data_IF_679932848757
#
_entry.id   IF_679932848757
#
_cell.length_a   1.000
_cell.length_b   1.000
_cell.length_c   1.000
_cell.angle_alpha   90.00
_cell.angle_beta   90.00
_cell.angle_gamma   90.00
#
_symmetry.space_group_name_H-M   'P 1'
#
loop_
_entity.id
_entity.type
_entity.pdbx_description
1 polymer ?
#
# COMPACT_ATOMS: atom_id res chain seq x y z
N UNK A 1 -23.95 0.39 5.57
CA UNK A 1 -23.35 1.78 5.27
C UNK A 1 -24.17 2.92 5.81
N UNK A 2 -25.60 2.90 4.52
CA UNK A 2 -27.03 3.83 5.28
C UNK A 2 -27.44 4.14 6.19
N UNK A 3 -27.62 2.70 7.20
CA UNK A 3 -28.28 2.88 8.58
C UNK A 3 -27.32 3.50 10.00
N UNK A 4 -26.35 4.34 9.20
CA UNK A 4 -25.29 4.41 10.41
C UNK A 4 -24.51 5.70 10.22
N UNK A 5 -24.94 6.82 9.01
CA UNK A 5 -24.50 8.01 8.66
C UNK A 5 -23.91 8.78 9.60
N UNK A 6 -24.23 8.85 10.64
CA UNK A 6 -24.32 9.69 11.67
C UNK A 6 -23.46 9.71 12.73
N UNK A 7 -22.90 8.29 12.69
CA UNK A 7 -21.55 7.54 13.73
C UNK A 7 -20.24 7.05 12.72
N UNK A 8 -20.26 7.43 11.70
CA UNK A 8 -19.30 6.95 10.98
C UNK A 8 -19.18 7.91 10.10
N UNK A 9 -18.10 8.61 10.67
CA UNK A 9 -17.54 9.61 9.40
C UNK A 9 -16.40 9.30 8.01
N UNK A 10 -16.67 9.98 7.17
CA UNK A 10 -16.13 9.57 5.91
C UNK A 10 -14.34 8.97 6.01
N UNK A 11 -13.97 9.55 7.25
CA UNK A 11 -12.34 9.04 7.06
C UNK A 11 -12.45 7.57 7.15
N UNK A 12 -13.58 7.35 8.37
CA UNK A 12 -13.78 5.58 8.50
C UNK A 12 -14.10 5.03 7.41
N UNK A 13 -15.12 5.37 6.75
CA UNK A 13 -15.59 4.39 5.54
C UNK A 13 -13.96 4.16 4.58
N UNK A 14 -13.27 5.34 4.33
CA UNK A 14 -12.63 5.28 3.19
C UNK A 14 -11.59 3.92 3.92
N UNK A 15 -11.00 4.19 5.46
CA UNK A 15 -10.43 3.11 6.12
C UNK A 15 -10.90 1.74 5.97
N UNK A 16 -11.81 1.67 5.84
CA UNK A 16 -12.68 0.06 5.48
C UNK A 16 -12.40 -0.41 4.33
N UNK A 17 -12.50 0.63 3.29
CA UNK A 17 -12.06 -0.05 1.73
C UNK A 17 -10.56 -0.08 1.73
N UNK A 18 -9.52 0.54 2.77
CA UNK A 18 -8.53 0.51 2.62
C UNK A 18 -8.18 -1.01 2.85
N UNK A 19 -8.73 -1.51 3.98
CA UNK A 19 -8.72 -2.63 4.60
C UNK A 19 -9.31 -3.65 3.72
N UNK A 20 -10.55 -3.83 2.91
CA UNK A 20 -10.61 -4.70 2.25
C UNK A 20 -9.88 -4.85 1.12
N UNK A 21 -9.46 -3.84 0.18
CA UNK A 21 -8.43 -3.68 -0.65
C UNK A 21 -7.51 -4.54 -0.29
N UNK A 22 -7.03 -4.29 0.37
CA UNK A 22 -5.48 -4.90 0.78
C UNK A 22 -5.75 -6.62 1.35
N UNK A 23 -6.88 -6.91 2.04
CA UNK A 23 -7.29 -8.24 1.52
C UNK A 23 -7.33 -8.97 0.13
N UNK A 24 -8.62 -8.45 -0.41
CA UNK A 24 -8.43 -8.81 -1.72
C UNK A 24 -6.76 -9.03 -2.63
N UNK A 25 -6.08 -7.84 -1.97
CA UNK A 25 -4.65 -8.20 -2.60
C UNK A 25 -3.64 -8.92 -2.19
N UNK A 26 -4.21 -9.17 -0.37
CA UNK A 26 -3.60 -10.11 -0.33
C UNK A 26 -3.41 -11.96 -0.33
N UNK A 27 -4.98 -12.06 -1.01
CA UNK A 27 -5.13 -13.45 -1.54
C UNK A 27 -5.25 -13.23 -3.27
N UNK A 28 -4.53 -12.63 -3.80
CA UNK A 28 -3.76 -12.39 -5.08
C UNK A 28 -5.29 -11.70 -6.37
N UNK A 29 -6.91 -11.25 -5.26
CA UNK A 29 -8.10 -10.86 -6.04
C UNK A 29 -7.42 -9.05 -6.66
N UNK A 30 -6.30 -9.37 -7.62
CA UNK A 30 -5.66 -7.67 -7.77
C UNK A 30 -7.14 -7.05 -8.32
N UNK A 31 -7.74 -7.46 -9.02
CA UNK A 31 -8.68 -6.37 -9.72
C UNK A 31 -9.71 -6.04 -8.57
N UNK A 32 -10.06 -6.88 -7.82
CA UNK A 32 -11.30 -6.37 -6.44
C UNK A 32 -10.72 -5.43 -5.70
N UNK A 33 -9.06 -5.70 -5.46
CA UNK A 33 -8.19 -4.59 -4.79
C UNK A 33 -8.53 -3.04 -5.41
N UNK A 34 -8.14 -2.97 -6.50
CA UNK A 34 -8.40 -2.20 -7.71
C UNK A 34 -10.04 -1.09 -7.16
N UNK A 35 -10.61 -1.98 -7.47
CA UNK A 35 -12.04 -1.41 -7.31
C UNK A 35 -12.26 -1.16 -6.11
N UNK A 36 -11.88 -1.47 -5.11
CA UNK A 36 -11.72 -0.74 -3.45
C UNK A 36 -11.18 0.15 -3.30
N UNK A 37 -9.69 0.43 -3.99
CA UNK A 37 -8.92 1.31 -3.74
C UNK A 37 -9.44 2.56 -4.90
N UNK A 38 -10.36 2.42 -5.88
CA UNK A 38 -10.85 3.26 -7.08
C UNK A 38 -12.11 4.26 -5.66
N UNK A 39 -12.60 3.54 -5.11
CA UNK A 39 -13.53 4.24 -4.10
C UNK A 39 -13.09 5.25 -3.27
N UNK A 40 -11.42 5.02 -2.71
CA UNK A 40 -10.77 5.94 -2.27
C UNK A 40 -10.10 6.88 -2.98
N UNK A 41 -9.64 7.07 -4.19
CA UNK A 41 -8.97 7.46 -4.50
C UNK A 41 -9.85 9.01 -6.04
N UNK A 42 -10.74 8.25 -6.19
CA UNK A 42 -11.97 8.90 -6.49
C UNK A 42 -12.56 9.89 -5.99
N UNK A 43 -12.55 10.28 -4.37
CA UNK A 43 -13.27 10.85 -3.28
C UNK A 43 -12.62 12.03 -3.38
N UNK A 44 -13.10 13.17 -3.68
CA UNK A 44 -12.59 14.47 -3.13
C UNK A 44 -12.69 15.48 -1.90
N UNK A 45 -13.48 14.58 -1.13
CA UNK A 45 -13.38 15.11 0.23
C UNK A 45 -12.46 15.74 0.96
N UNK A 46 -12.31 16.89 1.40
CA UNK A 46 -11.05 17.72 1.61
C UNK A 46 -10.88 16.83 3.17
N UNK A 47 -11.27 16.24 3.66
CA UNK A 47 -11.30 15.74 5.21
C UNK A 47 -10.52 14.52 5.12
N UNK A 48 -10.21 13.73 3.69
CA UNK A 48 -8.92 12.90 3.77
C UNK A 48 -7.94 12.82 4.22
N UNK A 49 -7.08 12.07 4.51
CA UNK A 49 -6.09 12.35 5.62
C UNK A 49 -5.45 11.70 4.16
N UNK A 50 -4.17 12.61 3.98
CA UNK A 50 -3.18 12.41 2.94
C UNK A 50 -1.99 11.14 2.89
N UNK A 51 -1.95 10.85 3.57
CA UNK A 51 -1.17 9.47 4.33
C UNK A 51 -2.03 8.33 3.80
N UNK A 52 -3.34 8.09 3.57
CA UNK A 52 -4.27 7.00 2.94
C UNK A 52 -4.71 7.48 1.62
N UNK A 53 -4.38 8.07 1.00
CA UNK A 53 -4.22 8.57 -0.44
C UNK A 53 -3.29 7.94 -0.37
N UNK A 54 -1.84 8.52 -0.17
CA UNK A 54 -0.16 8.05 -0.60
C UNK A 54 -0.34 6.61 -0.71
N UNK A 55 -0.93 5.99 0.78
CA UNK A 55 -0.80 4.12 0.31
C UNK A 55 -1.98 3.86 -0.48
N UNK A 56 -2.56 3.86 -0.89
CA UNK A 56 -3.98 3.62 -1.38
C UNK A 56 -3.48 3.76 -3.18
N UNK A 57 -2.88 5.09 -3.93
CA UNK A 57 -2.28 5.09 -4.60
C UNK A 57 -1.04 3.94 -5.08
N UNK A 58 -0.59 3.94 -4.08
CA UNK A 58 0.99 3.18 -4.51
C UNK A 58 0.13 1.66 -4.32
N UNK A 59 -0.56 1.51 -3.49
CA UNK A 59 -1.37 -0.31 -3.34
C UNK A 59 -2.23 -0.50 -5.18
N UNK A 60 -2.79 0.27 -5.48
CA UNK A 60 -3.34 0.63 -6.17
C UNK A 60 -2.40 0.26 -7.78
N UNK A 61 -1.37 0.98 -8.28
CA UNK A 61 -0.40 0.79 -8.78
C UNK A 61 0.18 -0.48 -8.51
N UNK A 62 0.64 -1.20 -7.75
CA UNK A 62 0.97 -2.40 -7.40
C UNK A 62 0.11 -3.90 -7.71
N UNK A 63 -1.37 -3.33 -7.51
CA UNK A 63 -2.24 -4.51 -7.83
C UNK A 63 -2.49 -4.18 -9.39
N UNK A 64 -2.48 -3.36 -10.62
CA UNK A 64 -2.62 -2.69 -11.54
C UNK A 64 -0.95 -3.88 -11.97
N UNK A 65 -0.05 -3.55 -11.38
CA UNK A 65 1.70 -4.38 -12.15
C UNK A 65 1.11 -5.84 -12.12
N UNK A 66 0.27 -6.03 -10.86
CA UNK A 66 0.18 -8.14 -10.50
C UNK A 66 -0.91 -8.52 -11.48
N UNK A 67 -2.01 -7.59 -11.73
CA UNK A 67 -3.09 -7.90 -12.62
C UNK A 67 -2.55 -8.31 -13.96
N UNK A 68 -1.22 -7.89 -14.11
CA UNK A 68 -1.39 -7.84 -15.91
C UNK A 68 -1.93 -6.88 -16.70
N UNK A 69 -1.94 -5.49 -16.09
CA UNK A 69 -2.87 -4.30 -16.57
C UNK A 69 -1.92 -3.38 -17.02
N UNK A 70 -1.25 -3.52 -18.13
CA UNK A 70 0.00 -3.02 -18.27
C UNK A 70 -0.36 -1.75 -19.46
N UNK A 71 -1.55 -2.03 -20.08
CA UNK A 71 -2.04 -0.62 -20.82
C UNK A 71 -1.79 0.68 -20.33
N UNK A 72 -2.13 0.86 -19.03
CA UNK A 72 -2.56 2.32 -17.99
C UNK A 72 -1.41 2.61 -17.43
N UNK A 73 -0.33 1.51 -17.18
CA UNK A 73 0.10 1.21 -15.91
C UNK A 73 1.31 2.80 -16.05
N UNK A 74 1.95 3.52 -17.26
CA UNK A 74 2.83 4.37 -17.38
C UNK A 74 1.68 5.53 -16.97
N UNK A 75 1.01 5.83 -17.30
CA UNK A 75 -0.43 6.83 -16.98
C UNK A 75 -0.56 6.88 -15.50
N UNK A 76 -0.55 5.51 -14.92
CA UNK A 76 -0.90 5.48 -13.09
C UNK A 76 0.44 5.57 -12.26
N UNK A 77 1.66 5.58 -12.69
CA UNK A 77 3.10 5.83 -12.50
C UNK A 77 3.06 7.03 -12.19
N UNK A 78 2.83 7.72 -13.76
CA UNK A 78 3.16 9.18 -13.36
C UNK A 78 1.99 10.09 -12.65
N UNK A 79 0.77 9.70 -12.69
CA UNK A 79 -0.34 10.31 -11.71
C UNK A 79 0.00 10.20 -10.11
N UNK A 80 0.27 9.43 -10.02
CA UNK A 80 0.62 9.07 -8.63
C UNK A 80 1.81 9.84 -8.19
N UNK A 81 3.16 9.69 -8.87
CA UNK A 81 4.06 10.42 -8.78
C UNK A 81 3.64 11.93 -8.65
N UNK A 82 3.05 12.57 -9.47
CA UNK A 82 2.68 13.75 -9.70
C UNK A 82 1.93 14.12 -8.76
N UNK A 83 0.94 13.37 -7.86
CA UNK A 83 -0.04 13.43 -6.73
C UNK A 83 1.44 13.46 -5.23
N UNK A 84 2.06 12.38 -4.92
CA UNK A 84 3.20 12.54 -3.85
C UNK A 84 4.15 13.58 -3.88
N UNK A 85 4.47 14.22 -4.62
CA UNK A 85 5.02 15.53 -5.32
C UNK A 85 4.29 16.69 -4.91
N UNK A 86 3.22 16.60 -4.71
CA UNK A 86 2.28 17.56 -4.40
C UNK A 86 2.30 17.68 -2.78
N UNK A 87 2.31 16.74 -2.36
CA UNK A 87 2.11 16.73 -0.13
C UNK A 87 2.56 17.18 0.22
N UNK A 88 2.84 18.54 1.14
CA UNK A 88 3.25 19.18 1.88
C UNK A 88 4.08 18.97 2.45
N UNK A 89 3.94 17.82 3.18
CA UNK A 89 4.29 17.21 4.78
C UNK A 89 4.91 15.57 4.58
N UNK A 90 6.12 15.16 3.83
CA UNK A 90 6.60 14.15 3.23
C UNK A 90 7.05 13.91 4.55
N UNK A 91 6.87 12.36 4.87
CA UNK A 91 6.95 11.06 6.19
C UNK A 91 8.21 10.54 5.28
N UNK A 92 9.44 9.76 6.17
CA UNK A 92 9.79 8.97 5.18
C UNK A 92 9.64 7.89 4.51
N UNK A 93 8.79 7.21 5.57
CA UNK A 93 8.15 6.22 4.37
C UNK A 93 7.67 6.93 3.20
N UNK A 94 7.02 7.70 2.66
CA UNK A 94 6.26 8.52 1.78
C UNK A 94 7.21 8.57 0.77
N UNK A 95 8.59 9.27 1.33
CA UNK A 95 9.97 9.64 0.27
C UNK A 95 10.93 7.79 -0.05
N UNK A 96 10.89 7.35 0.80
CA UNK A 96 11.06 5.47 0.18
C UNK A 96 10.00 5.36 -0.81
N UNK A 97 8.77 5.56 -0.65
CA UNK A 97 7.73 5.04 -1.89
C UNK A 97 7.91 5.71 -3.34
N UNK A 98 8.19 7.23 -3.18
CA UNK A 98 8.17 7.61 -3.78
C UNK A 98 9.75 7.61 -4.79
N UNK A 99 10.26 7.39 -4.31
CA UNK A 99 11.71 6.81 -4.58
C UNK A 99 11.64 5.10 -5.63
N UNK A 100 11.01 4.08 -4.87
CA UNK A 100 10.72 3.04 -4.95
C UNK A 100 9.87 3.46 -6.69
N UNK A 101 8.62 4.40 -6.44
CA UNK A 101 7.91 4.70 -7.90
C UNK A 101 9.18 5.31 -9.08
N UNK A 102 10.15 6.12 -8.64
CA UNK A 102 10.59 6.53 -9.50
C UNK A 102 11.30 5.79 -10.28
N UNK A 103 11.95 4.13 -9.62
CA UNK A 103 12.74 3.51 -10.23
C UNK A 103 11.69 2.61 -11.04
N UNK A 104 10.76 2.43 -10.81
CA UNK A 104 9.30 1.53 -11.96
C UNK A 104 9.47 1.80 -13.33
N UNK A 105 9.65 3.04 -13.85
CA UNK A 105 9.25 3.26 -14.74
C UNK A 105 10.20 2.46 -15.82
N UNK A 106 11.24 1.98 -15.17
CA UNK A 106 12.17 1.19 -16.43
C UNK A 106 12.31 -0.19 -15.68
N UNK A 107 12.24 -0.60 -15.18
CA UNK A 107 12.04 -1.93 -14.43
C UNK A 107 11.36 -3.22 -14.91
N UNK A 108 11.78 -4.27 -15.75
CA UNK A 108 11.69 -5.69 -16.03
C UNK A 108 11.13 -6.09 -14.82
N UNK A 109 10.33 -7.04 -14.91
CA UNK A 109 9.81 -8.16 -14.39
C UNK A 109 10.85 -8.90 -13.20
N UNK A 110 11.96 -9.78 -13.66
CA UNK A 110 13.03 -9.69 -12.89
C UNK A 110 13.52 -9.24 -12.22
N UNK A 111 13.68 -7.68 -12.15
CA UNK A 111 14.26 -6.63 -11.73
C UNK A 111 12.98 -5.99 -10.52
N UNK A 112 12.09 -6.17 -10.83
CA UNK A 112 11.07 -5.76 -9.82
C UNK A 112 11.54 -6.46 -8.40
N UNK A 113 11.65 -7.85 -8.06
CA UNK A 113 11.81 -8.29 -6.96
C UNK A 113 13.08 -7.66 -5.79
N UNK A 114 14.21 -7.29 -6.43
CA UNK A 114 15.28 -6.37 -6.03
C UNK A 114 14.37 -5.45 -5.51
N UNK A 115 13.42 -4.14 -6.16
CA UNK A 115 13.48 -2.97 -6.06
C UNK A 115 12.21 -3.34 -4.40
N UNK A 116 11.45 -4.44 -4.79
CA UNK A 116 10.92 -5.03 -3.35
C UNK A 116 12.11 -5.51 -2.09
N UNK A 117 12.98 -5.58 -2.33
CA UNK A 117 13.73 -5.87 -1.02
C UNK A 117 14.30 -4.86 -0.60
N UNK A 118 14.72 -3.77 -1.46
CA UNK A 118 15.29 -2.70 -1.31
C UNK A 118 14.67 -1.45 -0.77
N UNK A 119 12.90 -1.39 -0.77
CA UNK A 119 11.80 -1.02 -0.11
C UNK A 119 11.84 -1.44 1.42
N UNK A 120 11.63 -2.74 1.16
CA UNK A 120 11.29 -3.74 2.47
C UNK A 120 12.71 -3.16 3.73
N UNK A 121 13.96 -3.45 3.40
CA UNK A 121 14.82 -3.22 4.04
C UNK A 121 14.69 -1.52 4.47
N UNK A 122 14.52 -0.76 3.77
CA UNK A 122 14.19 0.79 4.03
C UNK A 122 13.37 1.05 5.11
N UNK A 123 11.62 0.48 4.83
CA UNK A 123 10.81 0.65 5.91
C UNK A 123 10.93 -0.38 6.38
N UNK A 124 11.40 -1.00 6.92
CA UNK A 124 11.73 -2.19 7.88
C UNK A 124 12.64 -0.78 8.83
N UNK A 125 13.47 -0.21 8.66
CA UNK A 125 14.14 1.01 9.65
C UNK A 125 12.86 2.21 10.36
N UNK A 126 11.82 1.71 9.57
CA UNK A 126 11.10 3.29 10.08
C UNK A 126 9.89 2.29 11.10
N UNK A 127 9.68 0.78 11.22
CA UNK A 127 8.87 0.04 12.02
C UNK A 127 8.56 0.33 13.52
N UNK A 128 9.63 0.65 14.01
CA UNK A 128 10.56 1.15 15.39
C UNK A 128 10.43 2.56 16.07
N UNK A 129 10.16 3.45 14.18
CA UNK A 129 10.24 4.83 14.51
C UNK A 129 8.79 5.57 15.10
N UNK A 130 9.21 6.57 16.15
CA UNK A 130 8.18 7.07 16.75
C UNK A 130 7.22 8.26 16.27
N UNK A 131 7.73 8.76 14.83
CA UNK A 131 6.97 9.31 14.53
C UNK A 131 6.41 8.86 12.89
N UNK A 132 7.07 7.35 12.47
CA UNK A 132 6.66 7.02 11.46
C UNK A 132 5.77 5.47 11.48
N UNK A 133 5.34 5.19 12.40
CA UNK A 133 5.14 3.92 13.10
C UNK A 133 3.60 3.92 12.28
N UNK A 134 2.97 5.23 12.31
CA UNK A 134 1.90 5.48 11.90
C UNK A 134 1.35 5.16 10.52
N UNK A 135 1.98 5.06 9.90
CA UNK A 135 2.16 4.60 8.10
C UNK A 135 2.03 2.88 7.74
N UNK A 136 2.81 2.05 8.97
CA UNK A 136 2.35 1.09 9.49
C UNK A 136 1.13 0.48 9.66
N UNK A 137 0.33 1.46 10.11
CA UNK A 137 -1.10 0.98 11.00
C UNK A 137 -2.40 0.79 9.60
N UNK A 138 -1.53 1.39 8.23
CA UNK A 138 -2.87 1.22 7.63
C UNK A 138 -2.59 -0.13 6.54
N UNK A 139 -2.04 -0.36 6.24
CA UNK A 139 -1.28 -1.60 5.85
C UNK A 139 0.24 -2.15 6.49
N UNK A 140 -0.21 -3.56 6.60
CA UNK A 140 1.32 -4.11 6.54
C UNK A 140 2.44 -4.81 5.54
N UNK A 141 2.94 -3.66 4.82
CA UNK A 141 3.36 -3.63 3.91
C UNK A 141 4.84 -4.06 3.95
N UNK A 142 5.54 -4.17 5.01
CA UNK A 142 6.14 -5.20 5.43
C UNK A 142 6.05 -6.82 5.37
N UNK A 143 4.61 -6.92 5.77
CA UNK A 143 4.37 -8.57 5.22
C UNK A 143 4.16 -8.70 3.57
N UNK A 144 3.77 -7.54 3.64
CA UNK A 144 3.09 -7.48 1.75
C UNK A 144 4.50 -7.94 1.18
N UNK A 145 5.63 -6.42 1.35
CA UNK A 145 6.82 -7.05 1.15
C UNK A 145 7.55 -8.36 0.77
N UNK A 146 7.66 -9.12 1.82
CA UNK A 146 7.88 -10.23 2.49
C UNK A 146 7.05 -11.64 1.79
N UNK A 147 6.12 -11.49 1.69
CA UNK A 147 5.01 -12.11 0.57
C UNK A 147 5.55 -12.42 -0.93
N UNK A 148 6.26 -11.39 -1.38
CA UNK A 148 6.33 -11.23 -2.36
C UNK A 148 7.40 -11.24 -2.56
N UNK A 149 8.78 -11.10 -1.70
CA UNK A 149 10.20 -11.53 -1.81
C UNK A 149 10.14 -13.32 -1.66
N UNK A 150 9.58 -13.62 -0.94
CA UNK A 150 9.30 -14.93 -0.64
C UNK A 150 8.43 -15.66 -1.59
N UNK A 151 7.84 -15.59 -2.00
CA UNK A 151 7.10 -15.99 -3.00
C UNK A 151 6.08 -16.77 -2.22
N UNK A 152 5.43 -16.10 -1.41
CA UNK A 152 4.10 -16.74 0.14
C UNK A 152 3.18 -15.64 -0.31
N UNK A 153 2.12 -16.34 0.03
CA UNK A 153 0.67 -15.75 0.20
C UNK A 153 1.12 -14.83 1.89
N UNK A 154 0.51 -13.49 1.64
CA UNK A 154 0.45 -12.43 2.58
C UNK A 154 -0.26 -13.45 3.73
N UNK A 155 -1.01 -13.92 4.13
CA UNK A 155 -1.76 -14.73 5.00
C UNK A 155 -0.58 -15.93 5.45
N UNK A 156 0.15 -16.35 4.96
CA UNK A 156 1.20 -17.41 5.58
C UNK A 156 1.91 -16.26 6.15
N UNK A 157 2.80 -15.56 5.40
CA UNK A 157 3.76 -14.94 6.51
C UNK A 157 3.30 -14.05 7.54
N UNK A 158 2.33 -13.65 7.31
CA UNK A 158 1.51 -12.76 8.84
C UNK A 158 0.97 -14.42 10.07
N UNK A 159 0.64 -14.96 9.53
CA UNK A 159 0.74 -16.47 10.28
C UNK A 159 1.82 -17.19 10.74
N UNK A 160 3.10 -17.27 9.93
CA UNK A 160 4.34 -17.44 10.24
C UNK A 160 5.24 -16.69 11.36
N UNK A 161 4.94 -15.32 11.05
CA UNK A 161 5.21 -14.17 12.05
C UNK A 161 4.28 -14.15 13.46
N UNK A 162 3.36 -14.26 13.66
CA UNK A 162 2.84 -14.80 14.86
C UNK A 162 2.77 -15.46 15.53
N UNK A 163 2.87 -16.94 14.79
CA UNK A 163 3.50 -18.14 15.38
C UNK A 163 4.53 -17.87 16.25
N UNK A 164 5.73 -17.37 15.50
CA UNK A 164 7.33 -16.25 15.63
C UNK A 164 7.36 -15.99 17.31
N UNK A 165 5.75 -14.94 17.01
CA UNK A 165 6.26 -14.20 18.43
C UNK A 165 5.55 -14.49 19.28
N UNK A 166 4.40 -15.64 19.38
CA UNK A 166 4.14 -16.35 20.45
C UNK A 166 4.85 -17.52 21.15
N UNK A 167 5.93 -17.82 20.10
CA UNK A 167 7.00 -18.74 20.23
C UNK A 167 8.53 -17.89 21.94
N UNK A 168 8.37 -17.29 21.27
CA UNK A 168 9.61 -15.79 22.49
C UNK A 168 8.70 -15.82 23.61
N UNK A 169 7.00 -15.47 23.50
CA UNK A 169 6.98 -15.28 24.64
C UNK A 169 6.68 -16.56 25.53
#
# INVERSE_FOLDING_TARGET
>A
IKKHKSRIDEHHIMVFYYKIASLYFGIGENKKCIEFLDKIISNKSLSMREDLLCFSRVLNLVAHYEAGLDYNLDALIKSTYKFLIRMEDLYEVQKEMIKFLRGLGDIYPNQLRVEFIKLHEKLKTYEDHPYESRAFLYLDIISWLESKIENKSVDLIIREKFKAKNKIN
#
